data_IF_330088002833
#
_entry.id   IF_330088002833
#
_cell.length_a   1.000
_cell.length_b   1.000
_cell.length_c   1.000
_cell.angle_alpha   90.00
_cell.angle_beta   90.00
_cell.angle_gamma   90.00
#
_symmetry.space_group_name_H-M   'P 1'
#
loop_
_entity.id
_entity.type
_entity.pdbx_description
1 polymer ?
#
# COMPACT_ATOMS: atom_id res chain seq x y z
N UNK A 1 26.88 2.51 21.30
CA UNK A 1 26.78 2.80 20.18
C UNK A 1 25.28 3.47 20.06
N UNK A 2 24.65 4.53 19.71
CA UNK A 2 23.67 5.41 19.60
C UNK A 2 22.88 4.33 18.55
N UNK A 3 21.83 3.58 18.46
CA UNK A 3 20.81 3.34 17.46
C UNK A 3 20.50 4.63 16.54
N UNK A 4 21.12 3.81 14.87
CA UNK A 4 20.73 4.75 14.02
C UNK A 4 19.01 4.79 14.33
N UNK A 5 18.22 5.99 13.78
CA UNK A 5 17.12 6.46 13.88
C UNK A 5 16.99 6.61 12.40
N UNK A 6 15.94 6.90 11.84
CA UNK A 6 15.03 7.23 10.39
C UNK A 6 14.10 8.23 10.58
N UNK A 7 14.15 9.27 9.73
CA UNK A 7 12.77 9.76 9.48
C UNK A 7 12.01 9.41 8.43
N UNK A 8 10.79 8.55 8.89
CA UNK A 8 9.80 7.89 8.08
C UNK A 8 8.85 8.44 7.37
N UNK A 9 8.56 8.58 6.53
CA UNK A 9 6.92 9.73 5.93
C UNK A 9 6.01 8.53 4.82
N UNK A 10 4.97 8.68 5.58
CA UNK A 10 3.91 8.40 4.74
C UNK A 10 3.31 9.01 4.24
N UNK A 11 2.99 9.32 2.76
CA UNK A 11 2.08 10.30 2.48
C UNK A 11 1.11 9.71 1.66
N UNK A 12 -0.32 10.10 1.99
CA UNK A 12 -1.71 9.66 1.79
C UNK A 12 -2.74 11.01 0.99
N UNK A 13 -3.15 10.26 0.47
CA UNK A 13 -3.95 11.47 -0.22
C UNK A 13 -4.76 12.37 0.72
N UNK A 14 -5.09 11.97 2.06
CA UNK A 14 -5.52 13.32 3.59
C UNK A 14 -4.69 13.86 4.16
N UNK A 15 -4.06 12.74 4.67
CA UNK A 15 -2.79 12.58 5.25
C UNK A 15 -1.02 12.33 5.28
N UNK A 16 -0.56 13.10 6.09
CA UNK A 16 0.86 12.81 5.93
C UNK A 16 0.87 11.76 7.69
N UNK A 17 1.57 11.23 7.54
CA UNK A 17 1.89 10.50 8.58
C UNK A 17 3.38 10.42 8.82
N UNK A 18 4.09 10.54 9.69
CA UNK A 18 5.40 10.76 10.29
C UNK A 18 6.07 10.01 11.26
N UNK A 19 6.93 9.29 11.47
CA UNK A 19 7.76 8.46 12.66
C UNK A 19 9.21 8.59 12.38
N UNK A 20 9.91 8.14 13.76
CA UNK A 20 11.06 7.65 14.16
C UNK A 20 11.08 6.66 14.24
N UNK A 21 11.88 5.61 13.03
CA UNK A 21 12.20 4.55 13.03
C UNK A 21 13.63 4.20 13.91
N UNK A 22 13.64 2.86 13.94
CA UNK A 22 15.02 2.30 14.55
C UNK A 22 15.75 1.61 13.69
N UNK A 23 16.71 0.93 13.60
CA UNK A 23 17.48 -0.09 13.01
C UNK A 23 16.56 -1.33 12.85
N UNK A 24 16.20 -1.60 14.12
CA UNK A 24 14.99 -2.75 14.30
C UNK A 24 13.51 -3.02 13.92
N UNK A 25 13.51 -1.49 13.26
CA UNK A 25 12.37 -1.18 12.49
C UNK A 25 10.74 -1.20 13.22
N UNK A 26 11.10 -0.52 14.50
CA UNK A 26 10.12 -0.60 15.28
C UNK A 26 10.36 1.24 15.22
N UNK A 27 8.67 1.73 15.56
CA UNK A 27 8.48 3.29 15.18
C UNK A 27 8.76 4.00 16.84
N UNK A 28 9.56 4.48 16.66
CA UNK A 28 9.89 5.30 18.82
C UNK A 28 9.04 6.54 18.89
N UNK A 29 8.25 6.83 17.49
CA UNK A 29 7.56 8.46 17.75
C UNK A 29 6.75 8.29 16.45
N UNK A 30 5.82 8.98 16.33
CA UNK A 30 4.72 9.31 15.81
C UNK A 30 3.60 10.25 15.44
N UNK A 31 3.25 10.84 14.78
CA UNK A 31 2.10 11.99 14.09
C UNK A 31 1.54 11.80 13.11
N UNK A 32 0.42 12.25 12.92
CA UNK A 32 -0.62 12.40 11.67
C UNK A 32 -0.97 13.83 11.50
N UNK A 33 -0.84 14.33 10.39
CA UNK A 33 -0.74 15.61 9.85
C UNK A 33 -2.43 15.57 8.64
N UNK A 34 -3.27 16.09 8.32
CA UNK A 34 -4.20 16.02 7.33
C UNK A 34 -3.02 17.30 6.54
N UNK A 35 -3.22 16.80 5.07
CA UNK A 35 -2.88 17.35 3.80
C UNK A 35 -3.95 17.92 3.35
N UNK A 36 -4.89 17.35 3.60
CA UNK A 36 -6.67 18.13 2.96
C UNK A 36 -7.27 19.31 3.91
N UNK A 37 -6.43 19.66 4.88
CA UNK A 37 -7.35 20.64 5.53
C UNK A 37 -8.04 21.72 5.00
N UNK A 38 -7.58 22.21 4.14
CA UNK A 38 -7.91 23.27 3.53
C UNK A 38 -8.52 23.27 1.65
N UNK A 39 -8.95 22.42 1.65
CA UNK A 39 -9.44 21.42 0.49
C UNK A 39 -8.20 21.59 -0.83
N UNK A 40 -6.98 21.18 -0.40
CA UNK A 40 -5.43 21.25 -1.24
C UNK A 40 -5.59 22.91 -1.62
N UNK A 41 -5.39 24.03 -1.06
CA UNK A 41 -4.71 24.95 -1.71
C UNK A 41 -3.68 25.30 -1.36
N UNK A 42 -3.18 24.45 0.52
CA UNK A 42 -1.46 24.40 0.15
C UNK A 42 -1.15 23.14 -0.88
N UNK A 43 -0.53 23.16 -1.16
CA UNK A 43 0.20 22.05 -1.71
C UNK A 43 0.41 20.99 -1.09
N UNK A 44 0.45 19.28 -1.15
CA UNK A 44 0.55 18.57 -0.43
C UNK A 44 2.21 18.21 -0.05
N UNK A 45 3.17 18.67 -0.76
CA UNK A 45 4.66 18.62 -0.24
C UNK A 45 5.16 20.09 0.24
N UNK A 46 4.14 20.63 0.01
CA UNK A 46 4.02 21.69 1.26
C UNK A 46 4.21 21.58 2.78
N UNK A 47 2.62 20.87 2.73
CA UNK A 47 2.43 20.41 3.87
C UNK A 47 3.71 19.42 4.53
N UNK A 48 4.11 18.74 4.05
CA UNK A 48 4.98 17.44 4.37
C UNK A 48 5.99 17.76 4.37
N UNK A 49 6.69 19.28 3.95
CA UNK A 49 7.68 19.82 4.60
C UNK A 49 8.03 20.41 5.57
N UNK A 50 6.56 21.01 5.83
CA UNK A 50 6.21 21.73 7.24
C UNK A 50 6.49 21.04 8.24
N UNK A 51 5.20 19.72 7.91
CA UNK A 51 5.23 18.70 8.89
C UNK A 51 6.04 18.42 9.36
N UNK A 52 7.16 17.72 8.91
CA UNK A 52 8.26 16.84 9.02
C UNK A 52 9.73 17.58 9.54
N UNK A 53 9.87 18.89 9.07
CA UNK A 53 10.37 19.68 10.21
C UNK A 53 10.09 20.32 11.53
N UNK A 54 9.19 20.02 11.47
CA UNK A 54 8.22 20.83 13.04
C UNK A 54 8.08 19.20 13.72
N UNK A 55 7.88 18.29 13.11
CA UNK A 55 8.04 16.88 13.49
C UNK A 55 9.47 16.17 14.48
N UNK A 56 10.40 16.38 13.85
CA UNK A 56 11.72 16.42 14.23
C UNK A 56 12.37 17.22 15.51
N UNK A 57 11.96 18.56 15.32
CA UNK A 57 11.81 19.47 16.34
C UNK A 57 11.61 19.15 17.06
N UNK A 58 10.15 18.92 17.21
CA UNK A 58 9.32 19.06 18.52
C UNK A 58 10.04 16.96 18.95
N UNK A 59 10.31 16.56 18.53
CA UNK A 59 10.99 15.14 19.24
C UNK A 59 12.38 15.25 19.56
N UNK A 60 13.32 16.75 19.36
CA UNK A 60 14.25 17.56 20.28
C UNK A 60 15.65 16.99 19.42
N UNK A 61 15.22 16.30 18.17
CA UNK A 61 16.28 16.00 17.07
C UNK A 61 16.59 16.98 16.15
N UNK A 62 18.31 16.86 15.62
CA UNK A 62 18.42 17.59 14.48
C UNK A 62 18.48 16.87 13.25
N UNK A 63 18.88 16.99 11.84
CA UNK A 63 19.47 16.33 10.87
C UNK A 63 20.59 15.25 11.24
N UNK A 64 21.51 15.77 12.13
CA UNK A 64 22.56 14.90 11.99
C UNK A 64 22.80 13.49 13.13
N UNK A 65 21.14 14.10 14.27
CA UNK A 65 20.57 12.50 14.70
C UNK A 65 19.89 11.02 13.99
N UNK A 66 19.84 11.68 12.53
CA UNK A 66 19.19 10.47 11.67
C UNK A 66 20.29 10.53 10.70
N UNK A 67 20.23 9.37 10.30
CA UNK A 67 20.78 8.71 9.33
C UNK A 67 20.16 8.75 7.74
N UNK A 68 18.86 9.13 7.70
CA UNK A 68 18.17 9.39 6.22
C UNK A 68 16.78 9.49 6.31
N UNK A 69 15.87 9.51 5.67
CA UNK A 69 14.76 9.65 5.33
C UNK A 69 14.49 8.63 4.36
N UNK A 70 13.08 7.92 4.81
CA UNK A 70 12.28 7.25 3.86
C UNK A 70 10.80 7.62 3.90
N UNK A 71 10.25 7.69 2.79
CA UNK A 71 9.22 8.04 2.11
C UNK A 71 8.61 6.89 1.29
N UNK A 72 7.31 6.91 2.23
CA UNK A 72 6.10 6.31 1.27
C UNK A 72 4.92 6.88 1.02
N UNK A 73 4.83 6.87 -0.42
CA UNK A 73 4.49 8.08 -1.37
C UNK A 73 2.69 7.54 -1.96
N UNK A 74 1.67 8.19 -2.13
CA UNK A 74 0.57 7.64 -2.56
C UNK A 74 0.62 8.29 -4.49
N UNK A 75 0.39 7.03 -5.24
CA UNK A 75 0.40 8.02 -6.48
C UNK A 75 1.45 6.61 -7.43
N UNK A 76 1.66 7.17 -8.44
CA UNK A 76 2.58 6.60 -9.76
C UNK A 76 4.04 7.45 -8.88
N UNK A 77 4.95 6.88 -8.72
CA UNK A 77 6.17 7.08 -7.94
C UNK A 77 7.20 6.64 -8.93
N UNK A 78 8.34 7.90 -9.68
CA UNK A 78 9.60 7.70 -10.46
C UNK A 78 10.29 7.58 -8.77
N UNK A 79 10.53 6.34 -8.54
CA UNK A 79 11.24 5.85 -7.37
C UNK A 79 13.10 6.25 -7.13
N UNK A 80 13.18 6.43 -8.60
CA UNK A 80 14.85 6.91 -8.77
C UNK A 80 14.95 7.99 -9.13
N UNK A 81 13.68 8.94 -9.22
CA UNK A 81 13.76 10.28 -9.52
C UNK A 81 13.52 11.23 -7.87
N UNK A 82 12.63 10.01 -7.42
CA UNK A 82 11.69 10.56 -5.75
C UNK A 82 10.75 11.36 -6.40
N UNK A 83 9.98 11.62 -7.59
CA UNK A 83 8.92 12.48 -8.07
C UNK A 83 7.65 11.67 -8.40
N UNK A 84 6.74 12.46 -7.98
CA UNK A 84 5.80 11.93 -8.53
C UNK A 84 5.06 11.93 -9.99
N UNK A 85 4.99 10.90 -11.07
CA UNK A 85 4.73 11.19 -12.13
C UNK A 85 2.76 10.69 -12.29
N UNK A 86 1.86 10.43 -11.46
CA UNK A 86 1.21 10.61 -11.62
C UNK A 86 0.02 9.81 -10.53
N UNK A 87 -1.16 10.24 -10.68
CA UNK A 87 -2.40 9.93 -9.60
C UNK A 87 -3.65 8.99 -10.18
N UNK A 88 -4.11 8.20 -9.59
CA UNK A 88 -5.78 7.55 -9.80
C UNK A 88 -6.94 8.22 -9.29
N UNK A 89 -6.29 9.98 -8.01
CA UNK A 89 -7.34 10.32 -7.68
C UNK A 89 -6.95 11.64 -8.01
N UNK A 90 -8.07 12.66 -7.78
CA UNK A 90 -8.07 14.18 -7.86
C UNK A 90 -7.32 14.53 -6.43
N UNK A 91 -5.94 14.80 -6.67
CA UNK A 91 -4.84 15.08 -6.09
C UNK A 91 -4.59 16.82 -6.55
N UNK A 92 -5.11 17.93 -6.05
CA UNK A 92 -4.44 19.08 -7.02
C UNK A 92 -2.68 19.07 -6.61
N UNK A 93 -2.00 19.92 -7.20
CA UNK A 93 -0.76 20.25 -7.35
C UNK A 93 0.02 19.12 -6.69
N UNK A 94 -0.44 17.41 -7.24
CA UNK A 94 0.68 16.32 -6.38
C UNK A 94 1.31 16.48 -7.39
N UNK A 95 0.82 16.04 -9.01
CA UNK A 95 1.70 15.30 -10.07
C UNK A 95 2.92 16.61 -10.27
N UNK A 96 3.64 16.10 -10.41
CA UNK A 96 5.36 17.05 -10.46
C UNK A 96 5.76 16.68 -9.19
N UNK A 97 5.58 16.95 -8.14
CA UNK A 97 5.80 16.52 -6.59
C UNK A 97 7.81 16.35 -6.81
N UNK A 98 8.54 16.93 -6.48
CA UNK A 98 9.87 16.58 -6.74
C UNK A 98 9.95 15.99 -5.24
N UNK A 99 9.64 15.38 -4.22
CA UNK A 99 9.21 14.87 -2.71
C UNK A 99 11.05 14.91 -2.61
N UNK A 100 11.91 14.18 -3.23
CA UNK A 100 13.33 13.14 -2.92
C UNK A 100 13.85 14.93 -2.64
N UNK A 101 14.20 15.67 -4.29
CA UNK A 101 15.22 16.52 -4.23
C UNK A 101 14.43 17.97 -2.63
N UNK A 102 13.33 18.37 -2.53
CA UNK A 102 12.74 18.87 -1.92
C UNK A 102 13.16 18.47 -0.27
N UNK A 103 13.08 17.07 0.14
CA UNK A 103 13.53 16.74 1.34
C UNK A 103 14.97 16.77 1.73
N UNK A 104 15.58 16.28 0.81
CA UNK A 104 17.21 16.32 0.49
C UNK A 104 17.44 17.87 0.74
N UNK A 105 17.05 18.70 0.14
CA UNK A 105 17.14 19.77 0.35
C UNK A 105 16.95 20.83 1.86
N UNK A 106 15.99 20.38 2.41
CA UNK A 106 15.57 20.70 3.47
C UNK A 106 16.21 19.97 5.04
N UNK A 107 16.66 18.90 4.85
CA UNK A 107 17.64 17.75 5.70
C UNK A 107 19.07 17.76 5.40
N UNK A 108 19.42 18.15 4.38
CA UNK A 108 20.29 17.49 4.08
C UNK A 108 21.36 16.25 4.51
N UNK A 109 20.22 15.23 3.99
CA UNK A 109 20.33 13.74 4.32
C UNK A 109 19.49 13.21 2.88
N UNK A 110 20.48 11.75 3.09
CA UNK A 110 19.54 10.52 1.43
C UNK A 110 18.34 10.63 1.96
N UNK A 111 17.72 10.82 1.12
CA UNK A 111 15.76 10.39 0.50
C UNK A 111 16.02 9.45 -0.46
N UNK A 112 14.86 8.28 -0.12
CA UNK A 112 14.44 7.18 -0.74
C UNK A 112 13.08 7.86 -0.79
N UNK A 113 12.49 7.43 -2.17
CA UNK A 113 10.91 7.58 -1.89
C UNK A 113 10.38 6.26 -2.92
N UNK A 114 9.17 5.82 -2.64
CA UNK A 114 8.36 4.48 -2.86
C UNK A 114 6.87 4.78 -3.04
N UNK A 115 6.22 3.92 -3.50
CA UNK A 115 5.05 3.96 -3.76
C UNK A 115 4.28 3.36 -2.24
N UNK A 116 3.43 3.75 -2.21
CA UNK A 116 2.71 3.07 -0.34
C UNK A 116 2.50 1.99 -0.72
N UNK A 117 2.00 1.02 -1.55
CA UNK A 117 1.87 -0.07 -1.68
C UNK A 117 2.88 -1.06 -1.77
N UNK A 118 4.10 -0.65 -1.80
CA UNK A 118 5.44 -0.78 -2.04
C UNK A 118 5.99 -1.33 -0.90
N UNK A 119 5.82 -0.10 -0.13
CA UNK A 119 6.38 0.22 1.36
C UNK A 119 5.48 -0.39 1.96
N UNK A 120 4.15 -0.65 1.79
CA UNK A 120 3.80 -1.87 3.04
C UNK A 120 3.82 -3.14 3.09
N UNK A 121 4.19 -3.53 1.17
CA UNK A 121 5.01 -4.83 0.73
C UNK A 121 6.21 -4.96 1.77
N UNK A 122 6.95 -4.38 1.82
CA UNK A 122 8.30 -4.05 2.18
C UNK A 122 8.21 -4.16 4.03
N UNK A 123 7.28 -3.60 4.62
CA UNK A 123 7.58 -3.12 5.90
C UNK A 123 6.98 -4.77 6.40
N UNK A 124 6.12 -5.39 5.61
CA UNK A 124 5.98 -7.11 5.99
C UNK A 124 6.89 -7.67 5.69
N UNK A 125 7.20 -7.86 5.38
CA UNK A 125 8.70 -8.48 4.91
C UNK A 125 9.86 -8.38 6.04
N UNK A 126 10.20 -7.02 6.48
CA UNK A 126 11.39 -6.54 7.59
C UNK A 126 10.62 -7.02 8.61
N UNK A 127 9.74 -6.85 9.24
CA UNK A 127 9.33 -6.92 10.73
C UNK A 127 7.76 -7.42 10.77
N UNK A 128 6.99 -7.37 10.15
CA UNK A 128 5.99 -7.72 9.54
C UNK A 128 5.33 -9.85 9.73
N UNK A 129 4.15 -9.78 9.02
CA UNK A 129 3.40 -10.99 8.69
C UNK A 129 4.73 -11.36 7.35
N UNK A 130 5.40 -11.21 6.64
CA UNK A 130 6.19 -11.57 5.62
C UNK A 130 7.64 -11.96 5.85
N UNK A 131 8.13 -12.03 7.53
CA UNK A 131 9.40 -12.14 7.89
C UNK A 131 10.00 -13.33 7.34
N UNK A 132 11.27 -13.53 6.34
CA UNK A 132 12.06 -14.86 6.15
C UNK A 132 11.00 -15.43 4.57
N UNK A 133 9.91 -14.27 4.06
CA UNK A 133 9.53 -14.89 2.98
C UNK A 133 10.83 -13.74 2.16
N UNK A 134 10.97 -14.43 0.66
CA UNK A 134 12.03 -13.88 -0.45
C UNK A 134 10.90 -13.21 -1.75
N UNK A 135 9.71 -14.17 -1.63
CA UNK A 135 9.36 -14.01 -3.09
C UNK A 135 7.53 -13.70 -2.75
N UNK A 136 7.26 -12.29 -2.21
CA UNK A 136 6.14 -12.05 -1.89
C UNK A 136 5.04 -11.06 -2.89
N UNK A 137 4.16 -11.33 -2.93
CA UNK A 137 2.82 -10.61 -3.44
C UNK A 137 2.46 -9.91 -2.11
N UNK A 138 2.33 -8.53 -2.55
CA UNK A 138 1.72 -7.65 -1.39
C UNK A 138 0.33 -7.28 -2.14
N UNK A 139 -0.80 -7.01 -1.47
CA UNK A 139 -2.23 -6.11 -2.26
C UNK A 139 -2.60 -5.23 -1.11
N UNK A 140 -3.24 -4.39 -1.37
CA UNK A 140 -4.00 -3.59 -0.45
C UNK A 140 -4.85 -3.07 -0.93
N UNK A 141 -6.23 -3.40 -0.70
CA UNK A 141 -7.59 -3.58 -1.26
C UNK A 141 -8.44 -2.24 0.05
N UNK A 142 -8.36 -1.19 -0.82
CA UNK A 142 -8.81 -0.07 -0.38
C UNK A 142 -9.87 0.95 -1.09
N UNK A 143 -9.38 2.00 -1.37
CA UNK A 143 -10.25 2.38 -2.51
C UNK A 143 -10.03 2.43 -3.42
N UNK A 144 -8.73 2.20 -3.88
CA UNK A 144 -8.29 1.40 -5.11
C UNK A 144 -7.34 -0.39 -4.68
N UNK A 145 -6.79 -0.38 -5.50
CA UNK A 145 -6.04 -2.06 -5.28
C UNK A 145 -4.61 -1.51 -5.87
N UNK A 146 -3.97 -1.02 -4.57
CA UNK A 146 -2.44 -1.28 -4.60
C UNK A 146 -1.45 -2.73 -4.61
N UNK A 147 -0.23 -2.31 -4.72
CA UNK A 147 0.60 -3.71 -4.79
C UNK A 147 1.82 -3.45 -4.93
N UNK A 148 2.54 -4.82 -4.42
CA UNK A 148 4.05 -4.59 -4.11
C UNK A 148 4.47 -6.27 -5.23
N UNK A 149 5.62 -6.04 -5.43
CA UNK A 149 6.34 -7.41 -5.82
C UNK A 149 7.72 -7.11 -5.16
N UNK A 150 7.65 -8.27 -4.14
CA UNK A 150 9.24 -9.25 -3.91
C UNK A 150 9.56 -10.26 -4.71
N UNK A 151 10.63 -9.96 -5.24
CA UNK A 151 11.40 -11.35 -6.19
C UNK A 151 12.72 -11.78 -5.25
N UNK A 152 13.41 -12.67 -5.09
CA UNK A 152 14.58 -12.42 -4.53
C UNK A 152 14.72 -11.83 -3.21
N UNK A 153 13.77 -11.01 -2.63
CA UNK A 153 14.14 -10.30 -1.29
C UNK A 153 14.02 -9.13 -1.89
N UNK A 154 13.92 -8.31 -2.87
CA UNK A 154 14.19 -7.45 -3.56
C UNK A 154 12.73 -6.36 -4.41
N UNK A 155 12.52 -5.40 -3.77
CA UNK A 155 10.95 -4.54 -5.08
C UNK A 155 11.54 -4.80 -6.42
N UNK A 156 10.20 -5.28 -7.11
CA UNK A 156 10.52 -5.05 -8.52
C UNK A 156 9.78 -3.65 -8.90
N UNK A 157 11.07 -3.10 -8.94
CA UNK A 157 10.58 -1.82 -9.83
C UNK A 157 10.40 -1.51 -10.90
N UNK A 158 10.50 -2.38 -11.77
CA UNK A 158 10.38 -2.32 -13.37
C UNK A 158 11.42 -0.75 -13.56
N UNK A 159 11.83 -0.31 -14.61
CA UNK A 159 12.43 0.68 -15.53
C UNK A 159 12.69 2.30 -14.89
N UNK A 160 11.31 2.42 -14.29
CA UNK A 160 11.57 3.68 -13.87
C UNK A 160 10.74 3.54 -12.45
N UNK A 161 11.06 2.76 -11.65
CA UNK A 161 9.82 2.55 -10.11
C UNK A 161 8.45 2.32 -10.52
N UNK A 162 8.22 2.21 -11.05
CA UNK A 162 6.87 2.44 -11.52
C UNK A 162 6.14 0.71 -11.42
N UNK A 163 6.95 -0.47 -10.93
CA UNK A 163 6.34 -1.65 -11.04
C UNK A 163 5.18 -1.56 -9.47
N UNK A 164 4.53 -2.62 -10.10
CA UNK A 164 3.50 -2.81 -8.93
C UNK A 164 1.92 -2.50 -9.38
N UNK A 165 1.57 -1.84 -10.48
CA UNK A 165 0.54 -1.55 -10.12
C UNK A 165 -0.31 -1.94 -10.72
N UNK A 166 -1.00 -3.59 -9.10
CA UNK A 166 -1.29 -4.13 -9.54
C UNK A 166 -3.04 -4.21 -10.19
N UNK A 167 -3.42 -3.54 -9.41
CA UNK A 167 -5.22 -2.91 -10.00
C UNK A 167 -5.31 -2.31 -11.49
N UNK A 168 -4.40 -2.19 -11.88
CA UNK A 168 -4.68 -1.47 -13.38
C UNK A 168 -4.40 -3.14 -14.38
N UNK A 169 -3.84 -4.10 -14.04
CA UNK A 169 -4.23 -5.02 -15.25
C UNK A 169 -5.45 -5.10 -15.17
N UNK A 170 -5.81 -5.57 -16.49
CA UNK A 170 -7.14 -5.85 -16.75
C UNK A 170 -7.61 -7.75 -17.13
N UNK A 171 -8.91 -7.65 -15.62
CA UNK A 171 -9.29 -9.11 -15.50
C UNK A 171 -10.27 -9.16 -16.40
N UNK A 172 -11.38 -7.68 -16.81
CA UNK A 172 -12.20 -7.76 -18.00
C UNK A 172 -12.44 -6.36 -18.92
N UNK A 173 -11.62 -7.42 -19.64
CA UNK A 173 -10.76 -6.30 -21.01
C UNK A 173 -12.02 -5.87 -22.19
N UNK A 174 -12.87 -6.89 -21.82
CA UNK A 174 -13.88 -6.92 -23.36
C UNK A 174 -15.22 -5.64 -22.97
N UNK A 175 -15.85 -6.21 -21.63
CA UNK A 175 -16.90 -5.75 -21.24
C UNK A 175 -16.77 -5.24 -19.80
N UNK A 176 -15.58 -4.59 -19.43
CA UNK A 176 -15.31 -4.02 -18.49
C UNK A 176 -15.66 -2.53 -17.67
N UNK A 177 -15.84 -2.44 -16.71
CA UNK A 177 -16.15 -1.08 -16.22
C UNK A 177 -15.25 0.17 -16.61
N UNK A 178 -15.24 1.45 -16.86
CA UNK A 178 -14.08 2.25 -17.04
C UNK A 178 -13.32 2.97 -15.86
N UNK A 179 -12.43 2.91 -15.90
CA UNK A 179 -11.16 3.00 -14.62
C UNK A 179 -10.43 4.41 -14.91
N UNK A 180 -10.46 4.91 -13.59
CA UNK A 180 -9.91 6.21 -13.31
C UNK A 180 -8.42 6.81 -14.23
N UNK A 181 -7.31 5.65 -14.25
CA UNK A 181 -6.89 5.49 -15.12
C UNK A 181 -6.81 5.72 -16.75
N UNK A 182 -7.87 5.38 -16.78
CA UNK A 182 -8.62 6.06 -18.87
C UNK A 182 -8.53 4.52 -19.39
N UNK A 183 -8.14 3.76 -18.50
CA UNK A 183 -8.70 1.82 -19.26
C UNK A 183 -9.62 1.43 -18.89
N UNK A 184 -10.07 0.53 -19.93
CA UNK A 184 -12.02 -0.09 -19.21
C UNK A 184 -10.82 -1.86 -18.68
N UNK A 185 -11.77 -2.03 -17.60
CA UNK A 185 -11.77 -3.76 -17.07
C UNK A 185 -10.63 -3.37 -16.23
N UNK A 186 -10.31 -2.66 -15.22
CA UNK A 186 -8.89 -2.92 -14.41
C UNK A 186 -9.52 -3.91 -13.65
N UNK A 187 -8.61 -4.47 -13.02
CA UNK A 187 -8.81 -5.47 -11.58
C UNK A 187 -9.34 -4.59 -10.81
N UNK A 188 -8.48 -3.43 -10.37
CA UNK A 188 -9.84 -2.40 -9.05
C UNK A 188 -10.84 -2.40 -9.49
N UNK A 189 -11.31 -2.11 -10.57
CA UNK A 189 -12.66 -2.13 -10.41
C UNK A 189 -13.68 -2.98 -9.70
N UNK A 190 -13.53 -4.10 -9.18
CA UNK A 190 -14.22 -5.10 -9.22
C UNK A 190 -13.34 -5.84 -7.66
N UNK A 191 -12.23 -5.40 -7.49
CA UNK A 191 -11.62 -6.12 -6.58
C UNK A 191 -11.45 -4.71 -5.00
N UNK A 192 -11.50 -3.88 -5.00
CA UNK A 192 -11.12 -3.07 -4.01
C UNK A 192 -12.64 -2.79 -3.51
N UNK A 193 -12.23 -2.14 -2.10
CA UNK A 193 -13.30 -2.15 -0.80
C UNK A 193 -14.45 -1.43 -1.56
N UNK A 194 -13.84 -0.39 -2.32
CA UNK A 194 -15.68 0.72 -3.09
C UNK A 194 -16.00 0.14 -4.25
N UNK A 195 -15.40 -1.15 -4.98
CA UNK A 195 -16.17 -1.93 -5.87
C UNK A 195 -16.91 -2.82 -5.27
N UNK A 196 -16.94 -3.37 -3.80
CA UNK A 196 -17.53 -4.16 -2.97
C UNK A 196 -18.94 -3.16 -2.45
N UNK A 197 -18.40 -2.10 -2.26
CA UNK A 197 -19.39 -1.00 -1.42
C UNK A 197 -20.48 -0.24 -2.49
N UNK A 198 -19.76 -0.16 -4.05
CA UNK A 198 -20.70 0.08 -5.07
C UNK A 198 -21.82 -1.10 -5.17
N UNK A 199 -21.48 -2.40 -5.08
CA UNK A 199 -22.23 -3.46 -5.08
C UNK A 199 -23.17 -3.18 -4.07
N UNK A 200 -22.72 -3.04 -3.00
CA UNK A 200 -23.90 -3.54 -1.67
C UNK A 200 -24.43 -2.05 -1.68
N UNK A 201 -24.53 -0.83 -2.27
CA UNK A 201 -25.40 0.19 -2.05
C UNK A 201 -26.64 0.14 -3.18
N UNK A 202 -26.74 -0.97 -3.81
CA UNK A 202 -27.33 -0.93 -5.45
C UNK A 202 -28.25 -1.94 -4.50
N UNK A 203 -27.89 -2.75 -3.51
CA UNK A 203 -29.27 -3.20 -3.02
C UNK A 203 -29.56 -3.12 -1.79
N UNK A 204 -29.11 -2.56 -0.78
CA UNK A 204 -29.08 -1.28 0.08
C UNK A 204 -28.25 -0.61 0.72
N UNK A 205 -29.02 0.86 0.46
CA UNK A 205 -28.11 2.18 0.77
C UNK A 205 -27.65 2.42 2.59
N UNK A 206 -28.13 1.67 3.20
CA UNK A 206 -27.77 1.34 4.35
C UNK A 206 -26.31 0.73 4.59
N UNK A 207 -25.55 -0.27 3.50
CA UNK A 207 -24.13 -0.57 3.33
C UNK A 207 -23.16 0.38 2.44
N UNK A 208 -23.28 1.73 3.88
CA UNK A 208 -22.42 2.84 2.95
C UNK A 208 -20.91 2.45 3.16
N UNK A 209 -20.31 1.76 3.88
CA UNK A 209 -18.52 1.39 4.01
C UNK A 209 -18.26 -0.36 4.47
N UNK A 210 -17.24 -0.77 4.19
CA UNK A 210 -17.04 -2.02 4.41
C UNK A 210 -17.45 -2.72 5.86
N UNK A 211 -17.66 -1.56 7.14
CA UNK A 211 -17.49 -1.91 8.43
C UNK A 211 -19.06 -2.26 8.78
N UNK A 212 -20.23 -1.78 7.94
CA UNK A 212 -21.57 -1.69 7.45
C UNK A 212 -21.82 -3.23 7.05
N UNK A 213 -20.82 -3.61 6.22
CA UNK A 213 -21.36 -4.53 4.66
C UNK A 213 -20.66 -5.82 5.83
N UNK A 214 -19.47 -5.70 6.57
CA UNK A 214 -19.29 -6.87 7.62
C UNK A 214 -20.23 -7.30 8.51
N UNK A 215 -20.63 -5.92 9.39
CA UNK A 215 -21.10 -6.14 9.94
C UNK A 215 -22.28 -7.05 10.13
N UNK A 216 -22.98 -6.55 8.89
CA UNK A 216 -24.34 -7.43 7.88
C UNK A 216 -24.17 -9.04 7.97
N UNK A 217 -23.05 -9.22 7.20
CA UNK A 217 -22.33 -10.78 6.99
C UNK A 217 -22.25 -11.45 7.86
N UNK A 218 -21.75 -10.81 9.43
CA UNK A 218 -21.71 -11.12 10.69
C UNK A 218 -22.84 -11.49 11.23
N UNK A 219 -23.61 -10.74 10.89
CA UNK A 219 -25.01 -11.41 11.45
C UNK A 219 -26.31 -12.16 10.44
N UNK A 220 -25.16 -13.14 9.48
CA UNK A 220 -25.49 -13.81 8.44
C UNK A 220 -26.89 -13.52 7.71
N UNK A 221 -26.71 -12.67 7.28
CA UNK A 221 -27.42 -11.57 5.74
C UNK A 221 -27.27 -12.48 4.72
N UNK A 222 -28.02 -13.26 4.41
CA UNK A 222 -27.29 -14.13 2.92
C UNK A 222 -27.05 -12.99 1.74
N UNK A 223 -28.03 -11.36 1.43
CA UNK A 223 -27.64 -11.38 0.24
C UNK A 223 -26.25 -10.41 0.45
N UNK A 224 -25.83 -10.12 1.73
CA UNK A 224 -24.32 -9.85 2.19
C UNK A 224 -23.61 -10.72 1.43
N UNK A 225 -23.79 -12.35 2.33
CA UNK A 225 -22.93 -13.25 2.18
C UNK A 225 -22.47 -13.49 0.38
N UNK A 226 -23.54 -13.85 -0.36
CA UNK A 226 -23.52 -14.08 -1.84
C UNK A 226 -22.52 -12.65 -2.37
N UNK A 227 -23.17 -11.07 -2.17
CA UNK A 227 -22.11 -9.99 -2.10
C UNK A 227 -20.16 -10.08 -1.82
N UNK A 228 -20.67 -10.97 -0.88
CA UNK A 228 -18.71 -10.86 -0.47
C UNK A 228 -18.38 -12.57 -1.06
N UNK A 229 -19.07 -13.38 -1.19
CA UNK A 229 -18.49 -14.72 -1.93
C UNK A 229 -18.03 -14.00 -3.74
N UNK A 230 -19.37 -13.50 -4.48
CA UNK A 230 -18.51 -13.21 -5.60
C UNK A 230 -17.84 -12.00 -5.46
N UNK A 231 -17.51 -11.14 -4.83
CA UNK A 231 -16.41 -10.35 -4.45
C UNK A 231 -14.86 -10.91 -4.23
N UNK A 232 -14.66 -12.22 -3.41
CA UNK A 232 -13.89 -12.98 -3.06
C UNK A 232 -13.58 -13.40 -4.18
N UNK A 233 -14.67 -13.66 -5.19
CA UNK A 233 -13.83 -14.67 -6.63
C UNK A 233 -13.37 -13.97 -7.48
N UNK A 234 -13.90 -12.10 -7.42
CA UNK A 234 -13.05 -11.64 -8.02
C UNK A 234 -11.68 -10.96 -7.96
N UNK A 235 -11.38 -11.14 -6.46
CA UNK A 235 -9.73 -11.05 -6.28
C UNK A 235 -9.42 -12.59 -6.31
N UNK A 236 -9.92 -13.29 -5.78
CA UNK A 236 -9.06 -13.95 -6.33
C UNK A 236 -8.62 -14.74 -7.44
N UNK A 237 -9.31 -14.25 -8.66
CA UNK A 237 -9.02 -14.54 -10.18
C UNK A 237 -7.81 -13.35 -10.45
N UNK A 238 -7.97 -12.37 -9.48
CA UNK A 238 -6.65 -11.51 -9.93
C UNK A 238 -5.72 -12.06 -9.35
N UNK A 239 -6.12 -12.62 -8.39
CA UNK A 239 -4.51 -13.63 -7.41
C UNK A 239 -4.04 -14.30 -8.45
N UNK A 240 -4.84 -15.39 -8.91
CA UNK A 240 -4.96 -16.67 -9.51
C UNK A 240 -3.22 -16.05 -10.70
N UNK A 241 -3.84 -15.16 -11.44
CA UNK A 241 -2.95 -14.19 -12.35
C UNK A 241 -1.64 -14.26 -12.19
N UNK A 242 -1.77 -13.40 -11.22
CA UNK A 242 -0.50 -13.22 -10.43
C UNK A 242 0.69 -14.45 -10.01
N UNK A 243 -0.30 -15.50 -9.16
CA UNK A 243 0.27 -16.62 -9.10
C UNK A 243 1.09 -17.24 -10.12
N UNK A 244 0.08 -17.34 -11.34
CA UNK A 244 0.84 -17.90 -12.43
C UNK A 244 2.12 -17.16 -13.01
N UNK A 245 2.21 -15.92 -12.87
CA UNK A 245 3.39 -15.06 -13.49
C UNK A 245 4.27 -14.86 -12.39
N UNK A 246 4.58 -14.62 -10.92
CA UNK A 246 5.21 -14.40 -10.20
C UNK A 246 5.80 -16.21 -9.11
N UNK A 247 5.09 -16.86 -9.36
CA UNK A 247 5.22 -17.62 -8.25
C UNK A 247 5.63 -17.56 -6.94
N UNK A 248 5.07 -16.58 -6.36
CA UNK A 248 4.99 -16.55 -4.92
C UNK A 248 4.96 -17.87 -3.90
N UNK A 249 5.65 -17.10 -2.56
CA UNK A 249 5.42 -18.26 -1.53
C UNK A 249 4.64 -17.29 -0.85
N UNK A 250 4.38 -15.99 -0.41
CA UNK A 250 3.14 -15.72 -0.16
C UNK A 250 2.60 -14.41 -0.74
N UNK A 251 1.28 -14.50 -0.39
CA UNK A 251 0.33 -13.17 -0.99
C UNK A 251 0.16 -12.55 0.70
N UNK A 252 0.56 -10.70 0.66
CA UNK A 252 -0.11 -10.41 1.91
C UNK A 252 -1.06 -9.93 0.99
N UNK A 253 -2.58 -9.60 1.75
CA UNK A 253 -3.77 -8.61 1.78
C UNK A 253 -3.60 -7.82 2.72
N UNK A 254 -3.37 -6.27 2.29
CA UNK A 254 -3.42 -5.04 3.26
C UNK A 254 -4.81 -4.79 2.97
N UNK A 255 -4.81 -3.71 3.73
CA UNK A 255 -5.86 -2.44 3.39
C UNK A 255 -7.15 -2.42 4.73
N UNK A 256 -8.19 -1.70 4.58
CA UNK A 256 -8.79 -1.41 5.82
C UNK A 256 -9.87 -2.79 6.18
N UNK A 257 -10.27 -3.40 5.11
CA UNK A 257 -10.61 -4.99 5.55
C UNK A 257 -10.07 -6.17 5.66
N UNK A 258 -8.80 -6.30 5.71
CA UNK A 258 -8.15 -7.61 5.88
C UNK A 258 -8.11 -7.43 7.30
N UNK A 259 -8.17 -6.97 8.25
CA UNK A 259 -8.57 -7.91 9.35
C UNK A 259 -9.60 -9.19 9.49
N UNK A 260 -10.56 -9.36 8.72
CA UNK A 260 -11.73 -10.04 8.25
C UNK A 260 -11.15 -11.28 7.80
N UNK A 261 -10.33 -12.02 8.39
CA UNK A 261 -10.22 -13.34 8.56
C UNK A 261 -10.87 -14.53 7.87
N UNK A 262 -12.18 -14.71 8.51
CA UNK A 262 -13.05 -15.92 7.78
C UNK A 262 -14.08 -15.72 6.66
N UNK A 263 -14.46 -13.89 7.08
CA UNK A 263 -15.11 -13.40 5.81
C UNK A 263 -14.03 -12.89 4.59
N UNK A 264 -12.98 -13.25 4.33
CA UNK A 264 -12.07 -12.43 3.11
C UNK A 264 -10.91 -13.22 3.10
N UNK A 265 -10.18 -13.31 4.13
CA UNK A 265 -8.94 -14.22 3.92
C UNK A 265 -8.78 -15.58 3.57
N UNK A 266 -10.39 -16.39 4.09
CA UNK A 266 -9.98 -17.83 4.20
C UNK A 266 -10.81 -18.04 2.49
N UNK A 267 -12.02 -17.45 2.18
CA UNK A 267 -12.65 -17.76 0.89
C UNK A 267 -11.47 -16.95 -0.23
N UNK A 268 -10.87 -16.28 -0.05
CA UNK A 268 -9.81 -15.47 -0.71
C UNK A 268 -8.72 -17.12 -1.61
N UNK A 269 -8.12 -17.41 -0.02
CA UNK A 269 -7.25 -18.34 -0.27
C UNK A 269 -7.44 -19.61 -0.77
N UNK A 270 -8.58 -19.70 -0.56
CA UNK A 270 -9.38 -21.09 -1.20
C UNK A 270 -9.60 -21.15 -2.31
N UNK A 271 -10.32 -19.86 -3.07
CA UNK A 271 -10.09 -19.73 -4.05
C UNK A 271 -9.46 -19.52 -4.92
N UNK A 272 -8.38 -18.95 -4.59
CA UNK A 272 -7.23 -18.97 -5.67
C UNK A 272 -6.17 -20.04 -5.65
N UNK A 273 -6.17 -20.99 -4.55
CA UNK A 273 -5.42 -22.45 -4.49
C UNK A 273 -6.70 -23.20 -5.65
N UNK A 274 -8.11 -22.92 -6.14
CA UNK A 274 -8.61 -23.67 -6.91
C UNK A 274 -8.41 -23.23 -8.26
N UNK A 275 -8.04 -22.29 -8.21
CA UNK A 275 -7.97 -21.90 -9.58
C UNK A 275 -6.65 -21.41 -9.89
N UNK A 276 -5.92 -22.05 -9.46
CA UNK A 276 -3.98 -22.14 -9.91
C UNK A 276 -3.89 -23.67 -10.35
N UNK A 277 -2.81 -23.42 -11.16
CA UNK A 277 -2.51 -25.19 -11.26
C UNK A 277 -1.73 -25.87 -10.45
N UNK A 278 -2.13 -27.10 -9.72
CA UNK A 278 -1.99 -27.71 -8.53
C UNK A 278 -0.21 -27.62 -8.33
N UNK A 279 0.87 -27.06 -8.61
CA UNK A 279 2.07 -27.18 -8.78
C UNK A 279 2.08 -26.15 -8.05
N UNK A 280 1.61 -24.93 -8.46
CA UNK A 280 1.68 -23.48 -7.92
C UNK A 280 0.95 -23.14 -6.78
N UNK A 281 -0.15 -24.08 -6.38
CA UNK A 281 -0.91 -24.10 -4.99
C UNK A 281 -0.15 -24.79 -3.79
N UNK A 282 1.09 -25.73 -4.31
CA UNK A 282 1.72 -26.13 -3.00
C UNK A 282 2.63 -24.90 -2.75
N UNK A 283 2.79 -25.23 -1.09
CA UNK A 283 3.27 -24.08 -0.31
C UNK A 283 2.79 -22.89 -0.50
N UNK A 284 2.45 -22.65 -1.46
CA UNK A 284 1.36 -21.20 -1.39
C UNK A 284 0.49 -20.65 -0.32
N UNK A 285 1.08 -19.21 0.14
CA UNK A 285 0.47 -18.77 1.64
C UNK A 285 -0.07 -17.64 1.12
N UNK A 286 -1.50 -17.58 1.60
CA UNK A 286 -2.16 -16.30 1.57
C UNK A 286 -2.88 -16.28 3.01
N UNK A 287 -2.24 -14.82 3.45
CA UNK A 287 -2.48 -14.34 4.71
C UNK A 287 -2.96 -12.62 5.17
N UNK A 288 -3.26 -12.02 5.92
CA UNK A 288 -3.68 -10.56 6.11
C UNK A 288 -2.00 -9.84 6.63
N UNK A 289 -1.95 -8.94 6.19
CA UNK A 289 -0.78 -7.96 6.89
C UNK A 289 -1.13 -7.82 7.65
N UNK A 290 -0.12 -7.58 8.99
CA UNK A 290 0.15 -7.52 10.23
C UNK A 290 0.05 -5.41 10.78
N UNK A 291 0.98 -5.29 10.32
CA UNK A 291 1.56 -3.71 10.64
C UNK A 291 0.49 -2.94 10.53
N UNK A 292 -0.75 -3.11 9.70
CA UNK A 292 -1.40 -1.88 9.57
C UNK A 292 -1.29 -0.41 9.04
N UNK A 293 -1.68 0.32 9.52
CA UNK A 293 -1.48 2.04 9.85
C UNK A 293 0.21 2.38 9.65
N UNK A 294 1.13 1.84 10.19
CA UNK A 294 2.64 1.60 10.33
C UNK A 294 3.57 1.48 9.27
N UNK A 295 2.74 0.31 8.43
CA UNK A 295 3.41 -0.40 7.50
C UNK A 295 4.29 0.20 6.02
N UNK A 296 3.62 1.12 5.99
CA UNK A 296 3.98 2.06 4.97
C UNK A 296 5.11 2.63 5.70
N UNK A 297 5.24 3.48 6.89
CA UNK A 297 6.60 4.18 7.18
C UNK A 297 7.16 3.16 7.68
N UNK A 298 7.51 1.83 7.95
CA UNK A 298 8.33 1.00 8.18
C UNK A 298 8.60 0.46 6.95
N UNK A 299 7.93 0.24 6.17
CA UNK A 299 8.83 -0.15 4.80
C UNK A 299 9.66 0.84 4.23
N UNK A 300 9.43 2.15 4.41
CA UNK A 300 9.92 3.07 3.56
C UNK A 300 11.18 3.18 4.20
N UNK A 301 11.38 2.86 5.50
CA UNK A 301 12.61 3.25 6.29
C UNK A 301 13.53 1.75 5.84
N UNK A 302 12.77 0.45 5.40
CA UNK A 302 13.34 -1.13 5.06
C UNK A 302 13.93 -0.20 3.40
N UNK A 303 12.90 0.22 2.67
CA UNK A 303 13.59 0.44 1.51
C UNK A 303 14.46 1.61 1.27
N UNK A 304 14.97 2.87 1.78
CA UNK A 304 15.88 3.36 1.91
C UNK A 304 17.49 2.54 2.73
N UNK A 305 17.50 1.43 3.25
CA UNK A 305 18.00 0.89 4.30
C UNK A 305 18.70 -0.42 2.68
N UNK A 306 17.54 -0.76 1.87
CA UNK A 306 18.10 -1.38 0.75
C UNK A 306 19.24 -0.61 -0.23
N UNK A 307 18.25 0.46 -0.25
CA UNK A 307 18.89 1.30 -1.25
C UNK A 307 20.40 2.05 -0.74
N UNK A 308 20.38 2.20 0.79
CA UNK A 308 22.04 2.49 1.00
C UNK A 308 22.38 1.40 2.13
N UNK A 309 22.81 0.45 1.67
CA UNK A 309 23.71 -0.38 2.74
C UNK A 309 24.79 -0.05 3.64
N UNK A 310 25.64 1.33 3.21
CA UNK A 310 26.21 1.88 3.87
C UNK A 310 26.13 2.52 4.67
N UNK A 311 25.08 3.15 5.12
CA UNK A 311 24.24 4.03 5.96
C UNK A 311 23.72 2.75 7.02
#
# INVERSE_FOLDING_TARGET
MNKKQYLAIDIGGTSVKLGIVDEAGQVLAKTEESVSFDGYQTPILDTVLRAAKAFVEVQGLSPADLAGVGVSATGQIDSHAGTVVGTCGNLPNYIGAPIKAELETLFGLPVTVANDANCMCLGEVWVGGAQGYTDVIGVTLGTGVGGGILTGGRLLEGARGLGGELGHYRTHALDGVPCTCGAVGCWERYAATTALVRAAKEKDPAWIDGRAIFTAAEAGNETVLALLDHWTDEIAQGLAGMVHIFNPQLILIGGGVSAQQKLLIDPIAAKVRASVMPAFAEGLEIRAAQLHNDAGMVGAVYYFRQCHPEL
#
